data_IF_064523783447
#
_entry.id   IF_064523783447
#
_cell.length_a   1.000
_cell.length_b   1.000
_cell.length_c   1.000
_cell.angle_alpha   90.00
_cell.angle_beta   90.00
_cell.angle_gamma   90.00
#
_symmetry.space_group_name_H-M   'P 1'
#
loop_
_entity.id
_entity.type
_entity.pdbx_description
1 polymer ?
#
# COMPACT_ATOMS: atom_id res chain seq x y z
N UNK A 1 14.75 26.44 19.12
CA UNK A 1 14.43 24.63 19.08
C UNK A 1 15.35 24.24 17.46
N UNK A 2 16.35 23.70 17.66
CA UNK A 2 16.90 23.28 16.19
C UNK A 2 15.59 21.98 15.90
N UNK A 3 14.82 22.09 15.24
CA UNK A 3 13.93 21.16 14.43
C UNK A 3 14.52 19.97 13.51
N UNK A 4 14.87 18.96 14.35
CA UNK A 4 16.04 17.48 14.08
C UNK A 4 14.65 17.18 13.00
N UNK A 5 15.90 16.94 11.37
CA UNK A 5 14.54 16.28 10.92
C UNK A 5 14.53 15.16 10.07
N UNK A 6 14.22 14.48 11.79
CA UNK A 6 14.73 12.89 12.11
C UNK A 6 13.59 11.74 11.56
N UNK A 7 12.05 12.76 11.09
CA UNK A 7 10.92 12.08 10.30
C UNK A 7 11.57 12.13 9.10
N UNK A 8 12.10 12.57 8.18
CA UNK A 8 12.59 12.70 6.58
C UNK A 8 13.54 11.93 6.09
N UNK A 9 14.22 11.02 6.76
CA UNK A 9 15.32 10.34 6.12
C UNK A 9 14.69 8.70 5.82
N UNK A 10 13.73 8.09 6.44
CA UNK A 10 13.52 6.87 6.30
C UNK A 10 12.30 6.32 5.40
N UNK A 11 11.66 7.76 4.97
CA UNK A 11 10.43 7.49 4.36
C UNK A 11 10.11 7.98 3.07
N UNK A 12 10.51 7.85 1.79
CA UNK A 12 9.91 8.08 0.59
C UNK A 12 8.67 8.09 0.31
N UNK A 13 7.48 9.05 0.32
CA UNK A 13 6.41 8.95 0.07
C UNK A 13 6.04 8.73 -1.51
N UNK A 14 6.96 9.04 -2.24
CA UNK A 14 7.03 9.22 -3.45
C UNK A 14 7.37 7.20 -4.02
N UNK A 15 7.46 6.60 -3.35
CA UNK A 15 8.29 5.25 -3.87
C UNK A 15 6.27 4.71 -4.50
N UNK A 16 6.78 4.65 -5.99
CA UNK A 16 5.51 4.55 -6.78
C UNK A 16 5.23 3.15 -6.94
N UNK A 17 3.30 2.61 -6.45
CA UNK A 17 2.99 1.57 -6.27
C UNK A 17 3.22 0.83 -7.98
N UNK A 18 4.22 -0.58 -7.95
CA UNK A 18 3.90 -0.93 -9.03
C UNK A 18 2.98 -1.30 -9.32
N UNK A 19 2.32 -1.05 -11.19
CA UNK A 19 1.19 -1.74 -11.98
C UNK A 19 0.77 -2.18 -12.24
N UNK A 20 1.69 -1.34 -13.36
CA UNK A 20 1.93 -1.92 -14.87
C UNK A 20 2.39 -3.60 -14.89
N UNK A 21 3.55 -3.83 -14.19
CA UNK A 21 3.86 -5.39 -13.83
C UNK A 21 2.81 -6.19 -13.38
N UNK A 22 1.56 -5.76 -12.33
CA UNK A 22 0.77 -6.82 -12.04
C UNK A 22 0.31 -6.74 -13.13
N UNK A 23 -0.56 -6.34 -13.87
CA UNK A 23 -1.19 -6.19 -15.55
C UNK A 23 -0.51 -7.25 -16.28
N UNK A 24 0.55 -6.89 -16.30
CA UNK A 24 1.81 -7.23 -17.52
C UNK A 24 1.42 -8.79 -16.65
N UNK A 25 1.99 -9.35 -15.78
CA UNK A 25 1.82 -10.78 -14.82
C UNK A 25 0.87 -11.53 -15.67
N UNK A 26 -0.73 -10.90 -14.92
CA UNK A 26 -2.11 -11.22 -15.69
C UNK A 26 -2.04 -11.64 -17.20
N UNK A 27 -1.60 -10.61 -17.78
CA UNK A 27 -1.20 -10.97 -19.22
C UNK A 27 -0.59 -11.98 -20.04
N UNK A 28 0.62 -12.06 -19.25
CA UNK A 28 1.83 -13.21 -19.77
C UNK A 28 0.92 -14.66 -19.45
N UNK A 29 0.87 -14.80 -18.37
CA UNK A 29 -0.73 -16.09 -17.30
C UNK A 29 -1.39 -16.37 -18.66
N UNK A 30 -2.61 -15.21 -19.01
CA UNK A 30 -3.76 -15.33 -19.95
C UNK A 30 -2.79 -16.09 -20.97
N UNK A 31 -1.51 -15.52 -21.96
CA UNK A 31 -0.86 -15.75 -22.90
C UNK A 31 -0.12 -17.06 -23.19
N UNK A 32 0.39 -17.72 -21.61
CA UNK A 32 0.34 -19.17 -21.68
C UNK A 32 -0.46 -20.22 -21.15
N UNK A 33 -1.79 -19.98 -20.62
CA UNK A 33 -2.44 -20.56 -19.75
C UNK A 33 -4.07 -20.11 -21.18
N UNK A 34 -3.96 -20.07 -22.07
CA UNK A 34 -5.28 -19.42 -22.74
C UNK A 34 -6.10 -21.03 -23.14
N UNK A 35 -7.18 -20.54 -22.91
CA UNK A 35 -8.31 -21.64 -22.67
C UNK A 35 -8.72 -21.94 -24.65
N UNK A 36 -8.67 -23.52 -24.66
CA UNK A 36 -9.51 -23.64 -26.74
C UNK A 36 -10.57 -23.29 -26.70
N UNK A 37 -11.61 -23.98 -25.55
CA UNK A 37 -12.86 -23.93 -25.32
C UNK A 37 -13.55 -23.74 -24.11
N UNK A 38 -14.66 -23.03 -24.10
CA UNK A 38 -15.65 -22.42 -25.33
C UNK A 38 -15.57 -21.07 -25.37
N UNK A 39 -15.51 -20.61 -26.61
CA UNK A 39 -15.67 -19.30 -27.49
C UNK A 39 -15.43 -18.06 -26.40
N UNK A 40 -16.57 -18.00 -25.65
CA UNK A 40 -16.57 -17.14 -24.54
C UNK A 40 -15.38 -17.11 -23.96
N UNK A 41 -14.99 -18.08 -22.97
CA UNK A 41 -13.66 -18.16 -22.24
C UNK A 41 -12.65 -16.97 -22.54
N UNK A 42 -12.08 -17.28 -24.31
CA UNK A 42 -11.47 -16.92 -24.84
C UNK A 42 -10.99 -15.29 -25.16
N UNK A 43 -12.51 -15.08 -24.88
CA UNK A 43 -12.80 -13.08 -24.90
C UNK A 43 -12.44 -12.68 -23.37
N UNK A 44 -12.57 -13.61 -22.65
CA UNK A 44 -12.82 -12.99 -21.22
C UNK A 44 -11.62 -13.86 -20.50
N UNK A 45 -10.65 -13.89 -20.94
CA UNK A 45 -9.63 -15.00 -20.39
C UNK A 45 -8.29 -13.99 -20.05
N UNK A 46 -7.88 -12.50 -21.08
CA UNK A 46 -7.18 -12.22 -20.49
C UNK A 46 -7.49 -10.79 -19.56
N UNK A 47 -8.86 -10.31 -19.70
CA UNK A 47 -9.21 -9.26 -18.87
C UNK A 47 -9.53 -9.80 -17.35
N UNK A 48 -9.64 -11.48 -17.30
CA UNK A 48 -10.06 -11.68 -15.95
C UNK A 48 -8.90 -12.10 -15.33
N UNK A 49 -8.05 -13.08 -16.04
CA UNK A 49 -6.61 -12.93 -15.04
C UNK A 49 -6.01 -11.29 -14.75
N UNK A 50 -5.76 -10.56 -15.77
CA UNK A 50 -5.84 -9.08 -15.27
C UNK A 50 -6.17 -9.09 -14.35
N UNK A 51 -7.72 -8.77 -13.81
CA UNK A 51 -8.47 -8.59 -12.81
C UNK A 51 -7.77 -9.43 -11.44
N UNK A 52 -7.89 -10.79 -11.61
CA UNK A 52 -7.16 -11.62 -10.51
C UNK A 52 -6.28 -11.27 -9.78
N UNK A 53 -5.18 -10.62 -10.62
CA UNK A 53 -3.56 -10.53 -10.75
C UNK A 53 -3.79 -8.89 -9.58
N UNK A 54 -4.97 -8.17 -9.55
CA UNK A 54 -5.73 -7.09 -8.87
C UNK A 54 -6.25 -6.91 -7.60
N UNK A 55 -6.67 -8.84 -7.58
CA UNK A 55 -7.58 -8.92 -6.48
C UNK A 55 -6.89 -8.77 -4.55
N UNK A 56 -6.02 -8.50 -4.52
CA UNK A 56 -5.44 -8.34 -3.05
C UNK A 56 -5.49 -6.38 -3.00
N UNK A 57 -5.18 -5.80 -4.15
CA UNK A 57 -5.35 -4.43 -3.97
C UNK A 57 -6.37 -3.65 -3.67
N UNK A 58 -7.77 -4.48 -4.47
CA UNK A 58 -8.89 -3.69 -4.91
C UNK A 58 -9.78 -3.95 -3.28
N UNK A 59 -9.59 -5.76 -2.63
CA UNK A 59 -9.51 -6.02 -1.38
C UNK A 59 -9.65 -5.31 -0.34
N UNK A 60 -7.96 -4.93 -0.34
CA UNK A 60 -7.74 -4.00 0.76
C UNK A 60 -8.02 -2.45 0.63
N UNK A 61 -8.65 -2.06 -0.39
CA UNK A 61 -9.01 -0.39 -0.65
C UNK A 61 -10.40 -0.36 -0.57
N UNK A 62 -11.43 -1.80 -0.53
CA UNK A 62 -12.85 -1.79 -0.43
C UNK A 62 -12.56 -2.23 0.58
N UNK A 63 -11.88 -2.58 1.79
CA UNK A 63 -11.86 -2.67 3.57
C UNK A 63 -11.60 -1.30 3.72
N UNK A 64 -10.87 -1.10 3.38
CA UNK A 64 -10.43 0.68 4.03
C UNK A 64 -11.35 1.70 3.53
N UNK A 65 -12.11 1.51 2.58
CA UNK A 65 -13.02 2.31 2.52
C UNK A 65 -14.69 2.19 3.59
N UNK A 66 -14.31 0.57 3.87
CA UNK A 66 -15.35 -0.12 4.62
C UNK A 66 -15.14 0.43 6.02
N UNK A 67 -14.00 0.95 6.10
CA UNK A 67 -13.20 1.39 7.54
C UNK A 67 -12.71 0.51 8.64
N UNK A 68 -12.09 -0.29 7.52
CA UNK A 68 -10.87 -1.01 8.33
C UNK A 68 -9.87 -0.81 8.42
N UNK A 69 -9.28 -1.28 9.41
CA UNK A 69 -7.90 -0.79 10.12
C UNK A 69 -6.60 -0.97 8.93
N UNK A 70 -5.76 -0.27 8.67
CA UNK A 70 -4.59 -0.60 7.39
C UNK A 70 -4.01 -1.70 7.63
N UNK A 71 -4.07 -2.43 8.77
CA UNK A 71 -3.92 -3.93 8.87
C UNK A 71 -4.23 -4.64 7.69
N UNK A 72 -5.84 -4.98 7.15
CA UNK A 72 -6.22 -5.45 6.13
C UNK A 72 -5.48 -5.36 5.07
N UNK A 73 -4.48 -4.47 4.95
CA UNK A 73 -3.23 -4.61 4.00
C UNK A 73 -2.67 -5.91 4.04
N UNK A 74 -2.28 -6.14 5.30
CA UNK A 74 -1.55 -7.23 5.63
C UNK A 74 -2.41 -9.02 5.09
N UNK A 75 -3.88 -8.79 5.94
CA UNK A 75 -4.82 -9.49 5.76
C UNK A 75 -4.66 -10.07 3.72
N UNK A 76 -4.69 -8.83 3.17
CA UNK A 76 -5.58 -9.05 1.60
C UNK A 76 -4.36 -9.71 0.99
N UNK A 77 -3.07 -9.37 1.07
CA UNK A 77 -2.10 -9.78 1.04
C UNK A 77 -0.67 -11.00 1.60
N UNK A 78 -1.84 -11.49 2.17
CA UNK A 78 -0.94 -13.11 2.77
C UNK A 78 -1.46 -14.20 2.19
N UNK A 79 -0.48 -15.21 1.82
CA UNK A 79 -0.84 -16.59 1.38
C UNK A 79 -1.85 -17.26 1.75
N UNK A 80 -2.73 -17.08 3.45
CA UNK A 80 -3.99 -17.58 3.70
C UNK A 80 -5.54 -16.82 3.33
N UNK A 81 -4.86 -15.42 2.48
CA UNK A 81 -5.98 -14.68 1.91
C UNK A 81 -6.56 -14.98 0.52
N UNK A 82 -5.17 -15.26 0.21
CA UNK A 82 -4.71 -15.61 -1.61
C UNK A 82 -5.59 -17.35 -1.62
N UNK A 83 -5.15 -18.11 -0.91
CA UNK A 83 -5.53 -19.72 -0.68
C UNK A 83 -7.27 -19.70 -0.59
N UNK A 84 -8.05 -18.82 0.44
CA UNK A 84 -8.89 -18.85 0.65
C UNK A 84 -10.10 -17.91 -0.21
N UNK A 85 -9.74 -17.09 -1.04
CA UNK A 85 -10.18 -16.35 -2.14
C UNK A 85 -10.41 -17.15 -3.35
N UNK A 86 -8.91 -17.83 -3.49
CA UNK A 86 -8.79 -19.19 -4.68
C UNK A 86 -9.96 -20.46 -4.75
N UNK A 87 -10.21 -20.84 -3.20
CA UNK A 87 -11.15 -21.34 -3.00
C UNK A 87 -12.58 -21.38 -3.49
N UNK A 88 -13.06 -20.10 -2.92
CA UNK A 88 -14.26 -19.43 -3.05
C UNK A 88 -14.89 -19.26 -4.79
N UNK A 89 -13.34 -18.54 -4.99
CA UNK A 89 -13.91 -18.42 -6.58
C UNK A 89 -13.52 -19.30 -7.67
N UNK A 90 -12.79 -20.56 -7.67
CA UNK A 90 -12.48 -21.13 -8.92
C UNK A 90 -14.06 -21.66 -8.70
N UNK A 91 -15.05 -22.43 -8.48
CA UNK A 91 -16.22 -22.94 -8.65
C UNK A 91 -16.82 -21.29 -9.56
N UNK A 92 -16.85 -20.33 -9.35
CA UNK A 92 -17.72 -19.36 -9.67
C UNK A 92 -16.85 -19.54 -11.43
N UNK A 93 -15.91 -19.28 -11.16
CA UNK A 93 -15.00 -18.98 -12.69
C UNK A 93 -14.76 -20.33 -13.72
N UNK A 94 -14.42 -21.20 -12.79
CA UNK A 94 -14.81 -22.67 -13.52
C UNK A 94 -16.05 -22.80 -14.54
N UNK A 95 -17.39 -22.17 -13.84
CA UNK A 95 -18.97 -22.29 -14.43
C UNK A 95 -18.75 -21.55 -15.58
N UNK A 96 -18.00 -20.50 -15.25
CA UNK A 96 -18.22 -19.54 -15.84
C UNK A 96 -17.58 -19.48 -17.94
N UNK A 97 -16.27 -20.07 -17.31
CA UNK A 97 -15.25 -20.43 -18.46
C UNK A 97 -15.39 -21.10 -18.90
N UNK A 98 -15.99 -22.78 -18.54
CA UNK A 98 -16.12 -23.93 -18.43
C UNK A 98 -14.59 -25.03 -18.29
N UNK A 99 -13.98 -24.58 -17.28
CA UNK A 99 -13.42 -25.03 -16.86
C UNK A 99 -13.03 -26.20 -15.92
N UNK A 100 -12.22 -26.88 -15.30
CA UNK A 100 -12.82 -27.70 -14.20
C UNK A 100 -12.44 -27.06 -12.87
N UNK A 101 -13.02 -26.72 -12.17
CA UNK A 101 -12.54 -26.55 -10.63
C UNK A 101 -11.08 -26.40 -10.42
N UNK A 102 -10.53 -27.89 -10.38
CA UNK A 102 -8.92 -28.01 -10.23
C UNK A 102 -8.33 -27.05 -11.26
N UNK A 103 -8.32 -26.68 -12.68
CA UNK A 103 -7.69 -25.63 -12.94
C UNK A 103 -8.13 -24.57 -12.43
N UNK A 104 -9.19 -23.82 -12.37
CA UNK A 104 -10.04 -22.27 -12.38
C UNK A 104 -9.17 -22.25 -10.78
N UNK A 105 -9.01 -23.51 -9.78
CA UNK A 105 -8.21 -23.03 -8.78
C UNK A 105 -6.78 -22.83 -8.83
N UNK A 106 -6.37 -23.81 -9.47
CA UNK A 106 -4.80 -23.80 -9.47
C UNK A 106 -4.60 -22.12 -10.37
N UNK A 107 -5.27 -21.65 -11.57
CA UNK A 107 -4.94 -20.94 -12.12
C UNK A 107 -5.24 -19.28 -11.21
N UNK A 108 -5.96 -19.03 -10.62
CA UNK A 108 -6.58 -18.19 -9.23
C UNK A 108 -5.49 -18.41 -8.51
N UNK A 109 -5.35 -18.90 -7.70
CA UNK A 109 -3.90 -19.38 -6.63
C UNK A 109 -2.70 -19.12 -6.87
N UNK A 110 -2.19 -19.22 -8.46
CA UNK A 110 -1.00 -18.91 -9.07
C UNK A 110 -1.25 -17.31 -9.24
N UNK A 111 -2.63 -16.50 -9.70
CA UNK A 111 -1.95 -15.15 -10.76
C UNK A 111 -1.90 -14.67 -9.02
N UNK A 112 -2.89 -14.90 -7.93
CA UNK A 112 -2.99 -14.11 -6.87
C UNK A 112 -1.59 -14.39 -6.11
N UNK A 113 -1.16 -15.29 -6.11
CA UNK A 113 -0.42 -15.48 -5.56
C UNK A 113 1.44 -14.45 -5.95
N UNK A 114 0.99 -14.87 -7.15
CA UNK A 114 2.47 -13.98 -8.29
C UNK A 114 2.11 -12.76 -7.91
N UNK A 115 0.95 -12.30 -7.59
CA UNK A 115 0.53 -10.87 -6.77
C UNK A 115 1.99 -10.83 -5.98
N UNK A 116 1.26 -11.36 -4.43
CA UNK A 116 1.87 -11.01 -3.27
C UNK A 116 3.48 -11.43 -3.40
N UNK A 117 3.93 -12.18 -4.46
CA UNK A 117 4.96 -12.30 -4.58
C UNK A 117 5.97 -11.39 -4.73
N UNK A 118 5.37 -10.66 -6.16
CA UNK A 118 6.04 -9.29 -6.85
C UNK A 118 5.86 -8.24 -5.80
N UNK A 119 4.84 -7.80 -5.01
CA UNK A 119 4.83 -7.08 -3.97
C UNK A 119 5.73 -6.92 -2.58
N UNK A 120 6.31 -8.48 -2.84
CA UNK A 120 7.04 -8.97 -1.81
C UNK A 120 8.74 -8.82 -2.37
N UNK A 121 8.77 -8.76 -3.60
CA UNK A 121 9.81 -8.14 -4.50
C UNK A 121 9.78 -7.27 -4.42
N UNK A 122 9.21 -6.22 -4.28
CA UNK A 122 9.03 -4.67 -4.52
C UNK A 122 9.11 -4.42 -3.24
N UNK A 123 9.46 -4.66 -1.94
CA UNK A 123 9.17 -4.43 -0.57
C UNK A 123 7.73 -4.21 -0.38
N UNK A 124 6.78 -3.82 -1.01
CA UNK A 124 5.49 -3.08 -0.66
C UNK A 124 4.47 -4.32 0.57
N UNK A 125 5.30 -5.33 0.11
CA UNK A 125 4.77 -6.22 1.66
C UNK A 125 5.83 -6.78 2.19
N UNK A 126 5.99 -7.23 3.30
CA UNK A 126 6.94 -7.52 4.43
C UNK A 126 6.35 -9.01 4.85
N UNK A 127 4.57 -9.11 5.09
CA UNK A 127 4.40 -10.38 6.09
C UNK A 127 3.56 -11.12 5.24
N UNK A 128 4.11 -11.84 3.94
CA UNK A 128 2.90 -12.76 3.23
C UNK A 128 2.39 -13.94 3.76
N UNK A 129 3.29 -14.13 5.39
CA UNK A 129 2.59 -15.61 5.68
C UNK A 129 1.48 -15.18 6.84
N UNK A 130 0.58 -13.87 6.80
CA UNK A 130 0.04 -13.31 8.34
C UNK A 130 -1.26 -14.79 7.55
N UNK A 131 -1.76 -14.93 9.03
CA UNK A 131 -1.62 -14.72 10.64
C UNK A 131 -0.78 -16.02 10.90
N UNK A 132 -0.39 -16.69 10.09
CA UNK A 132 -0.13 -17.86 10.73
C UNK A 132 1.43 -17.37 11.08
N UNK A 133 2.79 -16.60 10.64
CA UNK A 133 4.01 -16.03 10.89
C UNK A 133 3.96 -14.44 10.74
N UNK A 134 4.42 -14.10 12.09
CA UNK A 134 5.23 -12.86 12.03
C UNK A 134 6.52 -12.93 11.15
N UNK A 135 7.01 -13.30 10.52
CA UNK A 135 8.05 -13.53 9.84
C UNK A 135 8.07 -12.25 8.86
N UNK A 136 9.16 -11.34 8.81
CA UNK A 136 9.14 -10.09 7.77
C UNK A 136 10.03 -10.75 6.90
N UNK A 137 9.68 -10.19 5.63
CA UNK A 137 10.60 -10.57 4.05
C UNK A 137 12.00 -9.76 4.28
N UNK A 138 13.14 -9.85 4.39
CA UNK A 138 14.44 -9.44 4.55
C UNK A 138 14.28 -8.39 2.98
N UNK A 139 15.11 -7.30 3.48
CA UNK A 139 15.22 -5.74 2.57
C UNK A 139 16.13 -5.97 1.51
N UNK A 140 17.08 -7.49 1.46
CA UNK A 140 17.33 -7.68 0.42
C UNK A 140 16.78 -8.44 -0.76
N UNK A 141 15.58 -9.25 -0.79
CA UNK A 141 14.69 -9.46 -1.75
C UNK A 141 13.80 -8.16 -2.46
N UNK A 142 13.81 -6.91 -2.39
CA UNK A 142 13.66 -5.65 -2.71
C UNK A 142 14.55 -5.66 -4.41
N UNK A 143 14.18 -6.33 -5.15
CA UNK A 143 14.57 -6.65 -6.30
C UNK A 143 14.23 -6.01 -7.61
N UNK A 144 12.85 -5.94 -7.55
CA UNK A 144 11.91 -5.42 -8.32
C UNK A 144 12.49 -3.74 -8.85
N UNK A 145 12.62 -3.11 -9.47
CA UNK A 145 12.07 -1.40 -9.54
C UNK A 145 11.20 -1.15 -8.74
N UNK A 146 11.06 -0.24 -8.34
CA UNK A 146 10.13 0.82 -7.54
C UNK A 146 9.39 1.43 -8.46
N UNK A 147 10.47 2.19 -9.08
CA UNK A 147 9.95 3.36 -10.01
C UNK A 147 9.40 3.07 -11.38
N UNK A 148 8.12 4.10 -11.89
CA UNK A 148 7.44 3.13 -12.88
C UNK A 148 8.08 3.04 -14.27
N UNK A 149 8.96 3.40 -14.51
CA UNK A 149 9.62 3.49 -15.99
C UNK A 149 10.30 1.91 -15.75
N UNK A 150 11.22 2.04 -14.89
CA UNK A 150 11.65 0.32 -14.70
C UNK A 150 11.23 -0.63 -14.56
N UNK A 151 10.05 0.08 -13.76
CA UNK A 151 9.11 -1.56 -13.05
C UNK A 151 8.33 -1.76 -15.21
N UNK A 152 7.93 -0.83 -15.57
CA UNK A 152 7.28 -0.97 -16.85
C UNK A 152 8.21 -1.53 -17.80
N UNK A 153 9.77 -1.22 -17.54
CA UNK A 153 10.67 -1.55 -18.72
C UNK A 153 10.71 -3.19 -18.38
N UNK A 154 10.90 -3.88 -17.12
CA UNK A 154 11.29 -4.69 -16.58
C UNK A 154 10.21 -5.84 -16.97
N UNK A 155 8.89 -5.48 -16.93
CA UNK A 155 7.88 -6.61 -17.03
C UNK A 155 7.51 -6.17 -18.11
N UNK A 156 7.55 -5.38 -19.32
CA UNK A 156 7.46 -5.69 -20.58
C UNK A 156 8.47 -6.44 -21.20
N UNK A 157 10.27 -6.43 -20.94
CA UNK A 157 10.99 -7.43 -21.21
C UNK A 157 10.41 -8.88 -21.00
N UNK A 158 10.20 -8.78 -19.43
CA UNK A 158 9.83 -10.38 -19.06
C UNK A 158 8.28 -10.50 -19.86
N UNK A 159 7.71 -9.98 -20.37
CA UNK A 159 6.14 -10.13 -20.63
C UNK A 159 6.21 -10.66 -22.32
N UNK A 160 7.60 -10.01 -22.66
CA UNK A 160 7.85 -10.40 -24.47
C UNK A 160 8.47 -11.63 -24.49
N UNK A 161 9.40 -11.84 -23.41
CA UNK A 161 10.31 -13.05 -23.28
C UNK A 161 9.27 -14.23 -22.83
N UNK A 162 7.96 -14.18 -22.23
CA UNK A 162 7.12 -15.08 -22.14
C UNK A 162 6.46 -15.21 -23.57
N UNK A 163 6.02 -14.11 -23.66
CA UNK A 163 5.28 -14.41 -25.06
C UNK A 163 5.82 -14.68 -26.54
N UNK A 164 7.17 -14.47 -26.31
CA UNK A 164 7.76 -15.00 -27.68
C UNK A 164 8.17 -16.33 -26.93
N UNK A 165 9.02 -17.05 -25.97
CA UNK A 165 8.62 -18.38 -25.60
C UNK A 165 7.59 -19.04 -25.98
N UNK A 166 6.00 -18.78 -25.60
CA UNK A 166 5.12 -19.32 -25.83
C UNK A 166 4.34 -19.60 -27.41
N UNK A 167 5.24 -18.64 -28.03
CA UNK A 167 5.45 -17.84 -30.20
C UNK A 167 5.93 -19.13 -30.57
N UNK A 168 7.22 -19.47 -30.10
CA UNK A 168 8.03 -20.33 -30.45
C UNK A 168 7.85 -21.67 -30.10
N UNK A 169 7.35 -22.06 -28.88
CA UNK A 169 6.31 -23.61 -28.02
C UNK A 169 5.71 -23.83 -29.22
N UNK A 170 4.84 -22.88 -29.49
CA UNK A 170 3.65 -23.11 -30.70
C UNK A 170 4.05 -23.15 -31.98
N UNK A 171 5.31 -22.80 -32.78
CA UNK A 171 5.66 -23.43 -33.77
C UNK A 171 6.41 -24.64 -33.76
N UNK A 172 7.01 -25.23 -32.96
CA UNK A 172 7.40 -25.98 -32.32
C UNK A 172 6.23 -27.30 -32.46
N UNK A 173 5.02 -26.96 -31.53
CA UNK A 173 4.05 -27.67 -31.87
C UNK A 173 3.39 -28.10 -33.32
N UNK A 174 3.37 -27.17 -34.11
CA UNK A 174 2.77 -27.09 -35.45
C UNK A 174 3.62 -27.81 -36.04
N UNK A 175 4.67 -27.88 -36.12
CA UNK A 175 6.20 -28.13 -36.72
C UNK A 175 6.09 -30.31 -36.04
N UNK A 176 5.53 -30.31 -35.15
CA UNK A 176 5.48 -31.86 -34.65
C UNK A 176 4.34 -32.32 -35.14
N UNK A 177 3.53 -31.45 -36.03
CA UNK A 177 1.86 -32.47 -36.10
C UNK A 177 0.99 -32.02 -34.86
N UNK A 178 1.93 -31.71 -33.23
CA UNK A 178 0.75 -31.89 -32.37
C UNK A 178 -0.49 -30.76 -32.03
N UNK A 179 -0.17 -30.06 -32.69
CA UNK A 179 -1.23 -28.52 -32.63
C UNK A 179 -1.74 -28.76 -34.23
N UNK A 180 -3.07 -30.18 -33.95
CA UNK A 180 -4.29 -29.51 -34.87
C UNK A 180 -5.21 -29.12 -34.62
N UNK A 181 -4.89 -28.00 -33.87
CA UNK A 181 -5.91 -26.88 -33.54
C UNK A 181 -5.92 -25.93 -34.96
N UNK A 182 -6.36 -25.47 -35.76
CA UNK A 182 -6.78 -24.65 -36.70
C UNK A 182 -6.75 -23.59 -35.89
N UNK A 183 -6.04 -22.71 -36.60
CA UNK A 183 -5.96 -20.93 -35.96
C UNK A 183 -7.61 -20.57 -36.01
N UNK A 184 -8.17 -21.10 -34.70
CA UNK A 184 -9.36 -20.40 -34.04
C UNK A 184 -9.32 -19.16 -34.05
N UNK A 185 -9.06 -17.79 -34.80
CA UNK A 185 -10.08 -17.31 -35.48
C UNK A 185 -11.11 -17.49 -34.11
N UNK A 186 -10.75 -16.65 -33.04
CA UNK A 186 -12.11 -16.89 -31.98
C UNK A 186 -13.34 -16.46 -32.52
N UNK A 187 -14.41 -17.23 -33.05
CA UNK A 187 -15.58 -17.11 -33.26
C UNK A 187 -16.56 -16.97 -32.12
N UNK A 188 -16.22 -16.15 -30.86
CA UNK A 188 -16.17 -14.92 -29.99
C UNK A 188 -17.31 -14.27 -30.84
N UNK A 189 -18.53 -14.12 -30.49
CA UNK A 189 -19.31 -13.27 -31.08
C UNK A 189 -18.44 -12.03 -30.82
N UNK A 190 -18.44 -10.70 -31.88
CA UNK A 190 -18.25 -9.43 -31.72
C UNK A 190 -18.59 -8.37 -30.35
N UNK A 191 -19.43 -8.79 -30.50
CA UNK A 191 -19.78 -8.08 -29.02
C UNK A 191 -18.97 -8.66 -27.93
N UNK A 192 -18.68 -9.57 -27.71
CA UNK A 192 -17.78 -10.64 -26.35
C UNK A 192 -16.66 -10.20 -26.56
N UNK A 193 -16.00 -9.86 -27.35
CA UNK A 193 -14.58 -9.53 -27.57
C UNK A 193 -14.54 -7.82 -27.42
N UNK A 194 -15.90 -6.82 -27.97
CA UNK A 194 -15.79 -5.58 -27.34
C UNK A 194 -16.18 -5.74 -25.95
N UNK A 195 -16.44 -6.28 -25.54
CA UNK A 195 -16.69 -5.75 -23.83
C UNK A 195 -15.80 -6.01 -23.45
N UNK A 196 -14.88 -7.47 -23.31
CA UNK A 196 -13.36 -7.62 -23.67
C UNK A 196 -12.56 -6.68 -23.11
N UNK A 197 -12.33 -6.11 -24.41
CA UNK A 197 -11.72 -4.83 -24.33
C UNK A 197 -11.96 -3.61 -23.82
N UNK A 198 -13.06 -3.27 -23.79
CA UNK A 198 -13.28 -2.56 -22.83
C UNK A 198 -13.10 -2.89 -21.48
N UNK A 199 -13.48 -3.85 -20.71
CA UNK A 199 -13.38 -4.51 -19.59
C UNK A 199 -11.43 -4.26 -18.68
N UNK A 200 -10.07 -4.86 -20.17
CA UNK A 200 -9.31 -3.93 -20.00
C UNK A 200 -8.98 -3.00 -20.06
N UNK A 201 -9.51 -2.16 -21.04
CA UNK A 201 -9.69 -0.71 -21.09
C UNK A 201 -9.80 0.32 -19.76
N UNK A 202 -11.03 -0.15 -19.49
CA UNK A 202 -11.50 0.14 -17.87
C UNK A 202 -10.24 0.11 -16.76
N UNK A 203 -10.11 -0.99 -16.98
CA UNK A 203 -8.67 -1.73 -15.76
C UNK A 203 -7.88 -1.05 -15.30
N UNK A 204 -7.13 -1.01 -17.01
CA UNK A 204 -5.96 -0.31 -17.04
C UNK A 204 -5.77 1.53 -16.41
N UNK A 205 -7.22 2.02 -17.21
CA UNK A 205 -7.32 3.17 -17.21
C UNK A 205 -8.25 3.58 -15.31
N UNK A 206 -8.57 3.07 -14.97
CA UNK A 206 -8.36 2.75 -13.66
C UNK A 206 -7.46 2.76 -12.82
N UNK A 207 -6.64 2.06 -12.79
CA UNK A 207 -5.38 1.60 -12.16
C UNK A 207 -4.09 2.95 -12.46
N UNK A 208 -4.29 3.16 -13.97
CA UNK A 208 -4.20 4.56 -13.88
C UNK A 208 -4.08 5.66 -13.32
N UNK A 209 -5.46 6.02 -13.24
CA UNK A 209 -6.35 7.35 -12.03
C UNK A 209 -5.66 7.15 -11.03
N UNK A 210 -6.07 5.86 -10.04
CA UNK A 210 -5.17 5.46 -8.62
C UNK A 210 -4.39 5.90 -8.52
N UNK A 211 -2.84 5.54 -9.49
CA UNK A 211 -1.61 6.17 -9.50
C UNK A 211 -1.58 7.41 -8.88
N UNK A 212 -1.96 8.27 -10.34
CA UNK A 212 -1.91 9.53 -10.88
C UNK A 212 -2.75 10.23 -9.66
N UNK A 213 -3.47 9.95 -8.77
CA UNK A 213 -4.45 10.51 -7.47
C UNK A 213 -3.17 10.17 -6.35
N UNK A 214 -2.72 9.16 -6.26
CA UNK A 214 -1.32 8.70 -5.59
C UNK A 214 -0.15 9.56 -5.42
N UNK A 215 0.03 9.87 -6.98
CA UNK A 215 1.09 10.72 -6.99
C UNK A 215 1.31 11.76 -6.58
N UNK A 216 0.23 12.30 -7.18
CA UNK A 216 -0.61 14.10 -7.00
C UNK A 216 -0.73 14.14 -4.72
N UNK A 217 -0.96 13.29 -4.51
CA UNK A 217 -1.23 13.38 -3.09
C UNK A 217 0.41 13.47 -2.05
N UNK A 218 1.02 12.48 -2.94
CA UNK A 218 2.80 12.11 -2.31
C UNK A 218 3.36 13.42 -2.86
N UNK A 219 3.12 13.92 -4.21
CA UNK A 219 4.04 15.95 -4.12
C UNK A 219 3.13 16.49 -3.53
N UNK A 220 2.13 16.35 -2.83
CA UNK A 220 1.38 17.35 -1.85
C UNK A 220 2.29 17.41 -0.58
N UNK A 221 2.27 15.90 0.21
CA UNK A 221 2.36 15.76 1.45
C UNK A 221 4.04 16.33 1.23
N UNK A 222 4.69 15.79 0.22
CA UNK A 222 5.98 16.17 0.17
C UNK A 222 6.52 17.15 0.22
N UNK A 223 5.42 18.55 -0.38
CA UNK A 223 5.47 19.89 -0.17
C UNK A 223 5.23 20.42 1.35
N UNK A 224 4.38 19.45 1.77
CA UNK A 224 4.35 19.90 3.28
C UNK A 224 5.02 19.96 4.33
N UNK A 225 5.84 18.63 4.13
CA UNK A 225 7.11 18.42 4.56
C UNK A 225 8.44 19.30 3.59
N UNK A 226 8.31 19.75 3.13
CA UNK A 226 9.39 20.94 2.60
C UNK A 226 8.96 22.14 3.33
N UNK A 227 7.70 22.72 3.84
CA UNK A 227 7.84 23.39 3.59
C UNK A 227 7.86 23.32 5.74
N UNK A 228 7.44 22.25 6.16
CA UNK A 228 7.86 22.17 7.71
C UNK A 228 9.56 22.25 7.69
N UNK A 229 10.27 21.37 6.97
CA UNK A 229 11.88 22.00 7.01
C UNK A 229 12.11 23.17 7.19
N UNK A 230 11.40 24.10 6.09
CA UNK A 230 12.12 25.31 5.91
C UNK A 230 11.48 25.91 7.17
N UNK A 231 10.81 25.56 7.87
CA UNK A 231 10.46 26.50 9.49
C UNK A 231 9.04 27.20 8.69
N UNK A 232 8.71 27.40 7.65
CA UNK A 232 7.28 27.69 7.13
C UNK A 232 5.75 27.24 7.30
N UNK A 233 5.65 26.86 8.64
CA UNK A 233 4.71 26.42 9.38
C UNK A 233 3.32 26.75 8.94
N UNK A 234 2.62 28.28 8.89
CA UNK A 234 1.75 28.57 8.17
C UNK A 234 1.44 28.38 7.31
N UNK A 235 1.69 28.43 6.04
CA UNK A 235 2.53 28.04 4.93
C UNK A 235 2.19 26.09 4.40
N UNK A 236 2.61 25.12 5.87
CA UNK A 236 2.44 23.97 5.74
C UNK A 236 1.13 23.38 5.93
N UNK A 237 0.42 24.90 7.18
CA UNK A 237 -0.83 24.31 7.07
C UNK A 237 -1.35 23.98 6.32
N UNK A 238 -1.38 25.84 5.43
CA UNK A 238 -2.49 25.86 4.29
C UNK A 238 -2.13 24.51 3.13
N UNK A 239 -0.79 24.43 2.93
CA UNK A 239 -0.63 23.51 1.91
C UNK A 239 -1.12 22.01 2.31
N UNK A 240 -1.35 21.84 4.08
CA UNK A 240 -2.05 20.32 4.43
C UNK A 240 -3.74 20.52 4.21
N UNK A 241 -4.02 21.79 4.56
CA UNK A 241 -5.11 21.66 4.69
C UNK A 241 -5.73 21.93 2.71
N UNK A 242 -5.28 21.93 1.91
CA UNK A 242 -5.49 21.87 -0.02
C UNK A 242 -5.35 20.25 0.22
N UNK A 243 -4.54 19.61 0.69
CA UNK A 243 -4.10 18.16 0.79
C UNK A 243 -5.42 17.07 1.40
N UNK A 244 -6.01 17.69 2.00
CA UNK A 244 -7.19 16.91 3.00
C UNK A 244 -8.29 16.55 2.47
N UNK A 245 -8.81 17.38 0.82
CA UNK A 245 -9.27 17.35 -0.13
C UNK A 245 -9.44 15.80 -0.81
N UNK A 246 -8.77 15.09 -0.68
CA UNK A 246 -8.64 13.54 -0.88
C UNK A 246 -8.18 12.60 0.00
N UNK A 247 -9.12 11.47 -0.17
CA UNK A 247 -9.33 10.36 1.21
C UNK A 247 -7.66 9.92 0.91
N UNK A 248 -7.47 9.84 2.31
CA UNK A 248 -5.94 9.45 2.02
C UNK A 248 -5.78 7.72 2.35
N UNK A 249 -4.78 6.94 1.30
CA UNK A 249 -4.76 5.59 0.98
C UNK A 249 -3.61 5.11 1.89
N UNK A 250 -2.16 5.51 2.15
CA UNK A 250 -1.45 4.94 2.82
C UNK A 250 -0.86 5.07 3.74
N UNK A 251 -1.05 5.90 4.71
CA UNK A 251 -1.01 6.10 5.90
C UNK A 251 -2.37 7.34 6.93
N UNK A 252 -3.50 6.86 7.48
CA UNK A 252 -4.53 7.95 8.07
C UNK A 252 -3.20 8.64 9.15
N UNK A 253 -3.98 9.73 9.54
CA UNK A 253 -3.85 10.74 10.78
C UNK A 253 -2.08 11.10 10.01
N UNK A 254 -2.05 10.99 9.03
CA UNK A 254 -0.39 11.89 9.03
C UNK A 254 -0.28 13.02 8.93
N UNK A 255 -1.29 13.51 7.98
CA UNK A 255 -1.60 14.99 7.06
C UNK A 255 -1.79 15.73 8.70
N UNK A 256 -3.11 14.78 9.86
CA UNK A 256 -3.38 15.40 10.88
C UNK A 256 -2.29 15.54 11.98
N UNK A 257 -1.02 14.80 11.96
CA UNK A 257 -0.06 14.80 12.93
C UNK A 257 0.78 15.79 12.32
N UNK A 258 1.41 16.29 10.86
CA UNK A 258 2.08 17.42 10.37
C UNK A 258 1.06 18.39 10.64
N UNK A 259 -0.41 18.63 10.57
CA UNK A 259 -1.51 19.74 11.02
C UNK A 259 -0.42 20.26 12.91
N UNK A 260 -0.66 19.18 13.41
CA UNK A 260 -0.17 19.50 14.88
C UNK A 260 1.01 19.85 15.59
N UNK A 261 2.01 19.29 14.88
CA UNK A 261 3.21 19.85 14.75
C UNK A 261 3.25 21.36 13.96
N UNK A 262 2.77 21.79 13.08
CA UNK A 262 2.64 22.69 12.59
C UNK A 262 2.42 23.85 13.60
N UNK A 263 1.21 23.46 14.02
CA UNK A 263 0.44 24.14 15.29
C UNK A 263 0.91 24.33 16.57
N UNK A 264 2.15 23.69 16.53
CA UNK A 264 2.58 23.11 18.38
C UNK A 264 3.97 24.17 18.01
N UNK A 265 4.56 24.48 16.48
CA UNK A 265 5.46 25.43 16.14
C UNK A 265 5.61 26.78 16.40
N UNK A 266 3.70 27.04 15.93
CA UNK A 266 3.47 28.09 15.90
C UNK A 266 2.57 28.10 17.88
N UNK A 267 2.84 27.74 18.48
CA UNK A 267 2.38 28.04 20.01
C UNK A 267 0.91 27.60 19.74
N UNK A 268 0.78 27.09 19.09
CA UNK A 268 -1.14 26.78 19.07
C UNK A 268 -1.07 25.28 19.68
N UNK A 269 -0.71 25.25 20.88
CA UNK A 269 -0.38 24.30 21.51
C UNK A 269 -2.22 23.49 21.81
N UNK A 270 -3.12 24.25 22.08
CA UNK A 270 -4.85 23.12 22.04
C UNK A 270 -5.24 22.52 21.01
N UNK A 271 -4.64 23.54 20.32
CA UNK A 271 -4.96 23.04 18.68
C UNK A 271 -4.14 21.91 17.92
N UNK A 272 -2.90 22.04 18.99
CA UNK A 272 -1.84 21.18 18.09
C UNK A 272 -2.36 19.64 18.88
N UNK A 273 -2.77 19.37 19.86
CA UNK A 273 -3.29 18.19 20.77
C UNK A 273 -4.91 18.02 19.97
N UNK A 274 -5.80 18.94 19.56
CA UNK A 274 -6.74 17.91 18.63
C UNK A 274 -6.19 17.12 17.29
N UNK A 275 -5.41 17.92 16.88
CA UNK A 275 -4.59 17.03 15.70
C UNK A 275 -3.94 15.81 15.64
N UNK A 276 -2.84 15.82 16.78
CA UNK A 276 -2.56 14.52 17.30
C UNK A 276 -3.77 13.70 18.01
N UNK A 277 -4.37 14.07 18.30
CA UNK A 277 -6.07 13.45 18.78
C UNK A 277 -6.52 12.08 17.37
N UNK A 278 -6.38 13.46 16.58
CA UNK A 278 -6.77 12.70 15.47
C UNK A 278 -6.34 11.72 14.63
N UNK A 279 -5.12 12.48 14.91
CA UNK A 279 -3.53 11.23 14.14
C UNK A 279 -3.39 9.92 15.04
N UNK A 280 -3.69 10.25 16.33
CA UNK A 280 -3.71 8.54 17.22
C UNK A 280 -4.90 7.72 17.02
N UNK A 281 -5.76 8.69 16.66
CA UNK A 281 -7.33 7.49 16.49
C UNK A 281 -6.94 7.14 15.16
N UNK A 282 -6.75 7.70 13.99
CA UNK A 282 -6.99 7.51 12.87
C UNK A 282 -5.55 6.20 12.67
N UNK A 283 -4.20 6.33 13.00
CA UNK A 283 -3.25 5.20 13.37
C UNK A 283 -3.00 5.17 14.64
N UNK A 284 -3.25 4.28 15.21
CA UNK A 284 -3.44 3.60 16.69
C UNK A 284 -1.93 3.21 17.09
N UNK A 285 -1.04 2.96 15.75
CA UNK A 285 0.30 2.42 15.68
C UNK A 285 1.25 3.57 15.58
N UNK A 286 1.07 4.49 15.13
CA UNK A 286 1.60 5.82 14.99
C UNK A 286 2.32 6.26 16.07
N UNK A 287 3.88 5.61 16.37
CA UNK A 287 4.85 6.43 17.49
C UNK A 287 5.16 7.58 17.70
N UNK A 288 5.38 8.13 16.27
CA UNK A 288 5.55 9.93 16.66
C UNK A 288 4.39 10.40 17.03
N UNK A 289 2.89 10.17 16.31
CA UNK A 289 1.89 10.91 17.17
C UNK A 289 1.56 10.87 18.80
N UNK A 290 1.63 9.75 19.35
CA UNK A 290 1.50 9.62 20.40
C UNK A 290 3.03 10.18 21.49
N UNK A 291 4.70 9.69 20.95
CA UNK A 291 5.12 10.59 21.45
C UNK A 291 5.47 11.95 21.40
N UNK A 292 5.04 12.61 20.56
CA UNK A 292 5.10 14.24 20.36
C UNK A 292 4.02 15.03 20.85
N UNK A 293 2.56 14.38 21.18
CA UNK A 293 1.34 14.76 22.24
C UNK A 293 2.28 14.83 23.49
N UNK A 294 2.82 13.70 23.74
CA UNK A 294 3.32 13.55 25.15
C UNK A 294 4.37 14.57 25.08
N UNK A 295 5.57 14.70 24.79
CA UNK A 295 6.54 16.18 24.37
C UNK A 295 6.00 17.45 24.39
N UNK A 296 4.97 17.73 23.46
CA UNK A 296 3.82 19.02 24.26
C UNK A 296 3.26 18.79 24.91
N UNK A 297 2.44 18.01 25.44
CA UNK A 297 1.94 18.47 26.96
C UNK A 297 3.44 18.81 27.62
N UNK A 298 4.21 17.87 27.94
CA UNK A 298 5.53 18.13 29.06
C UNK A 298 6.10 19.51 29.07
N UNK A 299 5.90 20.07 27.65
CA UNK A 299 6.29 21.53 27.30
C UNK A 299 5.56 22.52 27.53
N UNK A 300 4.20 22.33 28.14
CA UNK A 300 3.50 22.99 28.14
C UNK A 300 3.15 24.26 29.75
N UNK A 301 3.16 25.58 29.54
CA UNK A 301 3.43 26.56 30.57
C UNK A 301 1.93 26.19 31.72
N UNK A 302 2.33 25.22 32.58
CA UNK A 302 1.10 24.65 33.26
C UNK A 302 1.75 23.97 34.43
N UNK A 303 1.35 24.04 35.86
CA UNK A 303 2.46 22.96 36.77
C UNK A 303 2.73 21.68 36.46
N UNK A 304 3.86 21.24 37.09
CA UNK A 304 4.74 19.74 36.52
C UNK A 304 3.42 19.19 37.37
N UNK A 305 2.85 19.09 38.50
CA UNK A 305 1.44 18.40 38.52
C UNK A 305 0.84 17.90 37.55
N UNK A 306 -0.16 18.80 37.02
CA UNK A 306 -0.85 19.11 35.97
C UNK A 306 0.08 18.46 34.83
N UNK A 307 0.86 18.57 34.55
CA UNK A 307 1.68 18.08 32.99
C UNK A 307 2.01 16.36 33.35
N UNK A 308 2.41 15.71 34.62
CA UNK A 308 2.17 14.54 35.00
C UNK A 308 1.09 13.68 34.96
N UNK A 309 -0.36 14.53 35.25
CA UNK A 309 -1.19 13.87 35.14
C UNK A 309 -1.71 13.87 34.14
N UNK A 310 -1.37 14.65 32.77
CA UNK A 310 -1.95 14.90 31.32
C UNK A 310 -1.01 13.61 30.44
N UNK A 311 0.30 13.58 30.84
CA UNK A 311 1.22 13.01 30.68
C UNK A 311 1.00 11.26 30.68
N UNK A 312 0.67 10.74 31.82
CA UNK A 312 0.65 9.37 32.83
C UNK A 312 0.10 8.59 31.81
N UNK A 313 -1.08 8.70 31.19
CA UNK A 313 -2.10 7.62 29.60
C UNK A 313 -0.73 7.61 28.80
N UNK A 314 -0.30 8.36 28.25
CA UNK A 314 0.79 8.45 27.03
C UNK A 314 2.25 7.91 27.22
N UNK A 315 2.25 7.95 28.72
CA UNK A 315 3.87 7.44 29.15
C UNK A 315 3.47 5.90 29.18
N UNK A 316 2.35 5.50 29.70
CA UNK A 316 1.95 4.15 30.17
C UNK A 316 2.09 3.40 28.46
N UNK A 317 1.08 3.84 27.16
CA UNK A 317 1.06 3.95 25.94
C UNK A 317 2.55 3.73 25.51
N UNK A 318 2.87 4.11 25.19
CA UNK A 318 4.58 4.62 24.64
C UNK A 318 5.48 3.25 25.44
N UNK A 319 5.36 2.80 26.45
CA UNK A 319 6.07 2.01 27.22
C UNK A 319 5.29 0.50 27.31
N UNK A 320 4.07 0.41 26.52
CA UNK A 320 3.55 -1.34 26.44
C UNK A 320 3.37 -0.92 24.99
N UNK A 321 3.31 -0.02 24.49
CA UNK A 321 2.33 -0.45 22.78
C UNK A 321 3.77 -0.17 21.81
N UNK A 322 5.09 0.46 22.12
CA UNK A 322 6.26 1.21 21.64
C UNK A 322 7.67 0.43 22.34
N UNK A 323 7.15 -0.89 22.97
CA UNK A 323 8.37 -0.65 23.65
C UNK A 323 9.93 -1.51 23.20
N UNK A 324 9.28 -1.75 22.04
CA UNK A 324 10.61 -1.84 20.94
C UNK A 324 10.81 -0.92 20.35
N UNK A 325 10.13 0.14 20.00
CA UNK A 325 10.61 1.43 19.02
C UNK A 325 12.57 1.46 19.74
N UNK A 326 13.00 2.14 18.09
CA UNK A 326 14.61 2.49 18.86
C UNK A 326 14.63 3.78 19.26
N UNK A 327 13.87 4.66 19.54
CA UNK A 327 13.27 5.98 20.17
C UNK A 327 13.20 6.19 21.06
N UNK A 328 11.93 5.05 21.78
CA UNK A 328 11.33 5.23 23.21
C UNK A 328 12.41 6.18 24.02
N UNK A 329 13.34 5.28 24.26
CA UNK A 329 13.92 5.87 25.40
C UNK A 329 14.68 7.59 25.24
N UNK A 330 15.08 7.85 24.07
CA UNK A 330 15.55 8.96 23.88
C UNK A 330 14.19 9.93 24.14
N UNK A 331 13.12 9.68 23.92
CA UNK A 331 11.51 10.31 23.81
C UNK A 331 11.86 10.57 25.11
N UNK A 332 11.15 9.57 25.83
CA UNK A 332 11.17 8.87 27.35
C UNK A 332 12.01 10.27 28.15
N UNK A 333 13.28 10.08 27.96
CA UNK A 333 14.29 11.21 28.65
C UNK A 333 14.18 12.81 27.95
N UNK A 334 13.48 13.16 26.65
CA UNK A 334 13.04 14.62 26.44
C UNK A 334 11.81 15.16 27.43
N UNK A 335 11.19 14.15 27.01
CA UNK A 335 9.76 14.46 28.48
C UNK A 335 10.55 14.88 29.59
N UNK A 336 10.92 14.12 30.16
CA UNK A 336 11.42 14.01 31.93
C UNK A 336 12.56 15.64 31.89
N UNK A 337 13.39 15.76 30.59
CA UNK A 337 14.31 17.23 30.86
C UNK A 337 12.82 18.13 31.12
N UNK A 338 12.34 17.83 30.06
CA UNK A 338 11.39 19.16 29.72
C UNK A 338 10.29 19.27 31.42
N UNK A 339 9.88 17.72 32.03
CA UNK A 339 9.32 18.62 33.07
C UNK A 339 10.34 18.97 34.44
N UNK A 340 11.68 18.66 34.09
CA UNK A 340 12.27 19.15 35.49
C UNK A 340 12.86 20.33 35.24
N UNK A 341 12.89 21.14 33.94
CA UNK A 341 13.53 22.62 33.71
C UNK A 341 12.59 23.40 34.04
N UNK A 342 11.77 23.36 34.20
CA UNK A 342 10.34 24.23 34.91
C UNK A 342 10.18 24.37 36.34
N UNK A 343 11.12 23.34 36.90
CA UNK A 343 11.26 24.08 38.67
C UNK A 343 12.20 24.60 38.94
N UNK A 344 13.36 24.64 37.93
CA UNK A 344 14.21 25.94 38.00
C UNK A 344 14.11 27.35 37.99
N UNK A 345 12.86 27.74 36.90
CA UNK A 345 12.26 28.85 36.69
C UNK A 345 11.15 29.45 38.37
N UNK A 346 11.03 29.02 39.49
CA UNK A 346 10.34 28.90 40.15
C UNK A 346 11.12 29.37 41.15
N UNK A 347 12.05 28.90 41.13
CA UNK A 347 13.01 29.18 42.36
C UNK A 347 14.22 30.17 42.54
N UNK A 348 14.18 30.69 41.52
CA UNK A 348 15.34 32.34 41.47
C UNK A 348 14.29 33.43 40.41
#
# INVERSE_FOLDING_TARGET
MKWTPHLLSTFRWSDPLPVLGHALAGGAVAVYTRPTYPPRAVAWWPPLLVVLSYVPDVASQAAMIGGASHDVRHVTHSVTFVAAFSLMTAWPIARLLGLTSRNALSITLFVTLLHVLMDMLQGTIRRPFWPVSGWAAPEWLEIIPRDPIGEALLFLVLFALVAGAAYVRRIADVARGRDEREPLEPRSPRGHRLAARIAVLFTLLSAGATHQLRRERGEQFERVQALMNQRRYAEALAAADDADRWPYPARPGRLDYVRAEALAALGRREEAETYYLRSIDADRDYFWSVADLAVNYASWDKPVEWRRARLAPWIARLKTRFADHERLDHVLAKIERKLNSSREKVSG
#
